data_IF_032469559035
#
_entry.id   IF_032469559035
#
_cell.length_a   1.000
_cell.length_b   1.000
_cell.length_c   1.000
_cell.angle_alpha   90.00
_cell.angle_beta   90.00
_cell.angle_gamma   90.00
#
_symmetry.space_group_name_H-M   'P 1'
#
loop_
_entity.id
_entity.type
_entity.pdbx_description
1 polymer ?
#
# COMPACT_ATOMS: atom_id res chain seq x y z
N UNK A 1 19.71 29.02 -9.18
CA UNK A 1 19.58 27.71 -9.38
C UNK A 1 18.76 26.69 -8.96
N UNK A 2 18.10 26.25 -9.83
CA UNK A 2 16.98 25.77 -8.99
C UNK A 2 17.06 24.60 -8.45
N UNK A 3 17.93 23.80 -7.38
CA UNK A 3 18.12 22.21 -6.45
C UNK A 3 16.60 21.72 -6.54
N UNK A 4 16.32 20.61 -7.28
CA UNK A 4 15.99 19.78 -6.82
C UNK A 4 14.76 19.30 -5.95
N UNK A 5 13.60 19.94 -6.60
CA UNK A 5 12.14 19.30 -6.59
C UNK A 5 11.89 18.02 -7.81
N UNK A 6 12.90 17.24 -7.84
CA UNK A 6 12.52 16.10 -8.64
C UNK A 6 11.44 15.40 -7.84
N UNK A 7 10.02 15.44 -8.71
CA UNK A 7 8.52 14.35 -8.49
C UNK A 7 9.34 13.05 -8.36
N UNK A 8 9.16 12.33 -6.73
CA UNK A 8 9.14 11.35 -7.01
C UNK A 8 8.45 10.34 -7.96
N UNK A 9 8.98 9.39 -8.62
CA UNK A 9 8.19 8.40 -9.34
C UNK A 9 7.08 8.26 -9.37
N UNK A 10 5.76 8.82 -9.80
CA UNK A 10 4.61 8.22 -9.36
C UNK A 10 4.12 7.10 -10.56
N UNK A 11 4.54 5.69 -10.10
CA UNK A 11 4.06 4.72 -10.22
C UNK A 11 2.48 3.98 -10.12
N UNK A 12 1.74 3.68 -11.11
CA UNK A 12 0.40 3.27 -11.62
C UNK A 12 0.80 2.21 -10.42
N UNK A 13 -0.37 2.06 -9.57
CA UNK A 13 -0.47 0.59 -8.56
C UNK A 13 -0.92 -0.88 -9.51
N UNK A 14 -1.48 -0.12 -10.54
CA UNK A 14 -1.28 -2.04 -11.51
C UNK A 14 -0.40 -2.21 -12.45
N UNK A 15 0.80 -1.26 -12.51
CA UNK A 15 2.43 -1.72 -13.37
C UNK A 15 2.82 -2.65 -12.10
N UNK A 16 2.76 -2.27 -10.87
CA UNK A 16 2.84 -3.22 -9.74
C UNK A 16 2.93 -4.58 -9.67
N UNK A 17 1.44 -4.43 -9.24
CA UNK A 17 0.48 -5.80 -9.82
C UNK A 17 0.53 -6.58 -10.54
N UNK A 18 1.09 -6.20 -11.95
CA UNK A 18 0.79 -7.02 -13.15
C UNK A 18 2.16 -8.16 -13.31
N UNK A 19 1.45 -8.92 -13.43
CA UNK A 19 1.79 -10.72 -13.46
C UNK A 19 2.29 -11.19 -12.12
N UNK A 20 1.72 -10.62 -10.99
CA UNK A 20 1.34 -11.07 -10.24
C UNK A 20 -0.55 -11.34 -9.68
N UNK A 21 -0.90 -12.80 -9.02
CA UNK A 21 -2.03 -13.40 -9.00
C UNK A 21 -2.34 -12.30 -7.55
N UNK A 22 -3.46 -11.77 -7.54
CA UNK A 22 -3.72 -11.02 -6.33
C UNK A 22 -5.56 -11.29 -6.36
N UNK A 23 -5.91 -10.83 -4.87
CA UNK A 23 -7.85 -10.75 -4.91
C UNK A 23 -7.67 -9.52 -4.24
N UNK A 24 -8.87 -9.06 -4.59
CA UNK A 24 -9.53 -7.67 -3.54
C UNK A 24 -10.80 -8.23 -3.06
N UNK A 25 -10.71 -7.02 -2.24
CA UNK A 25 -12.52 -7.50 -1.46
C UNK A 25 -13.44 -7.46 -2.10
N UNK A 26 -13.94 -6.16 -3.56
CA UNK A 26 -14.79 -6.06 -3.91
C UNK A 26 -14.53 -5.32 -5.15
N UNK A 27 -14.89 -5.42 -6.46
CA UNK A 27 -15.46 -4.98 -7.46
C UNK A 27 -14.63 -3.20 -7.55
N UNK A 28 -15.32 -2.59 -6.62
CA UNK A 28 -15.06 -0.99 -6.45
C UNK A 28 -13.66 -1.24 -5.90
N UNK A 29 -12.63 -2.42 -5.09
CA UNK A 29 -11.58 -2.23 -4.69
C UNK A 29 -10.69 -2.55 -5.67
N UNK A 30 -11.07 -3.15 -7.11
CA UNK A 30 -10.49 -2.97 -8.07
C UNK A 30 -9.76 -1.83 -9.25
N UNK A 31 -10.91 -1.01 -9.43
CA UNK A 31 -11.55 -0.08 -10.04
C UNK A 31 -10.68 0.90 -8.99
N UNK A 32 -10.76 0.85 -8.15
CA UNK A 32 -9.67 2.06 -7.43
C UNK A 32 -8.11 1.69 -7.16
N UNK A 33 -7.64 0.49 -7.48
CA UNK A 33 -6.42 -0.15 -7.62
C UNK A 33 -6.49 0.63 -9.12
N UNK A 34 -6.89 0.42 -10.29
CA UNK A 34 -6.10 0.52 -11.94
C UNK A 34 -6.15 2.51 -11.73
N UNK A 35 -7.07 2.96 -10.91
CA UNK A 35 -6.72 4.44 -10.90
C UNK A 35 -5.96 5.09 -9.91
N UNK A 36 -5.06 3.99 -8.49
CA UNK A 36 -4.31 4.75 -7.96
C UNK A 36 -3.04 4.79 -8.42
N UNK A 37 -2.43 5.43 -7.68
CA UNK A 37 -0.35 6.00 -8.28
C UNK A 37 -0.51 6.42 -7.10
N UNK A 38 0.94 5.29 -6.79
CA UNK A 38 1.75 5.34 -5.91
C UNK A 38 2.94 5.96 -6.00
N UNK A 39 3.26 6.49 -4.69
CA UNK A 39 4.98 7.40 -4.76
C UNK A 39 6.05 6.15 -4.18
N UNK A 40 5.76 5.03 -4.06
CA UNK A 40 6.78 4.23 -3.89
C UNK A 40 6.03 2.68 -3.07
N UNK A 41 6.89 1.32 -2.53
CA UNK A 41 6.73 0.67 -2.07
C UNK A 41 7.42 0.35 -0.85
N UNK A 42 7.31 -0.18 0.19
CA UNK A 42 7.84 -0.24 1.66
C UNK A 42 7.35 -1.41 2.12
N UNK A 43 8.01 -2.39 2.85
CA UNK A 43 7.66 -2.91 3.65
C UNK A 43 8.46 -2.93 5.21
N UNK A 44 8.57 -1.56 5.42
CA UNK A 44 8.89 -0.82 6.97
C UNK A 44 7.88 -0.17 7.37
N UNK A 45 7.03 -0.14 7.97
CA UNK A 45 6.41 0.31 8.65
C UNK A 45 6.47 1.73 9.03
N UNK A 46 7.23 1.86 9.54
CA UNK A 46 8.81 2.97 10.51
C UNK A 46 8.47 4.35 8.80
N UNK A 47 8.82 3.61 7.68
CA UNK A 47 8.76 3.94 6.33
C UNK A 47 7.83 4.18 5.88
N UNK A 48 6.88 3.70 6.26
CA UNK A 48 5.46 4.30 5.66
C UNK A 48 5.16 5.67 5.13
N UNK A 49 4.54 6.06 4.10
CA UNK A 49 4.05 7.51 3.66
C UNK A 49 3.15 7.63 3.20
N UNK A 50 2.57 9.16 3.00
CA UNK A 50 1.44 9.28 2.00
C UNK A 50 1.69 8.92 0.91
N UNK A 51 0.94 8.25 0.20
CA UNK A 51 0.98 7.71 -1.14
C UNK A 51 2.00 6.65 -1.58
N UNK A 52 2.23 5.83 -0.55
CA UNK A 52 3.15 4.42 -0.28
C UNK A 52 1.89 3.45 -0.82
N UNK A 53 2.34 1.99 -0.99
CA UNK A 53 1.64 1.27 -0.54
C UNK A 53 2.79 0.43 0.28
N UNK A 54 2.02 -0.14 1.02
CA UNK A 54 2.70 -1.06 2.25
C UNK A 54 2.47 -2.76 2.11
N UNK A 55 3.76 -3.42 2.28
CA UNK A 55 3.95 -4.46 1.55
C UNK A 55 4.15 -5.26 3.53
N UNK A 56 3.07 -5.79 3.33
CA UNK A 56 2.76 -6.99 4.76
C UNK A 56 3.49 -8.00 4.96
N UNK A 57 4.62 -8.85 4.41
CA UNK A 57 5.38 -9.68 4.55
C UNK A 57 5.24 -10.65 5.69
N UNK A 58 5.02 -11.63 5.93
CA UNK A 58 5.04 -13.10 7.04
C UNK A 58 7.11 -13.30 7.19
N UNK A 59 7.30 -12.92 8.31
CA UNK A 59 9.22 -12.85 8.41
C UNK A 59 9.10 -13.86 9.68
N UNK A 60 10.19 -14.40 10.01
CA UNK A 60 10.04 -15.47 10.68
C UNK A 60 10.54 -14.65 12.17
N UNK A 61 11.02 -13.24 11.92
CA UNK A 61 11.17 -12.71 12.99
C UNK A 61 9.87 -11.47 13.55
N UNK A 62 9.30 -10.84 12.58
CA UNK A 62 8.11 -10.39 12.98
C UNK A 62 7.11 -10.76 11.87
N UNK A 63 5.74 -10.64 12.32
CA UNK A 63 4.57 -10.30 11.80
C UNK A 63 4.31 -9.29 10.93
N UNK A 64 4.21 -9.05 9.62
CA UNK A 64 3.96 -7.51 9.07
C UNK A 64 2.35 -7.19 9.03
N UNK A 65 1.49 -8.23 8.96
CA UNK A 65 0.34 -7.50 8.95
C UNK A 65 -0.24 -7.45 10.97
N UNK A 66 1.07 -7.11 11.64
CA UNK A 66 0.65 -6.23 13.07
C UNK A 66 1.00 -4.75 12.96
N UNK A 67 1.51 -4.55 11.71
CA UNK A 67 1.61 -3.41 11.26
C UNK A 67 1.25 -2.86 9.80
N UNK A 68 -0.08 -3.10 10.20
CA UNK A 68 -0.89 -2.79 8.94
C UNK A 68 -1.12 -1.35 9.03
N UNK A 69 -2.03 -1.73 10.37
CA UNK A 69 -2.72 -0.25 11.19
C UNK A 69 -1.76 0.77 11.46
N UNK A 70 -0.46 0.67 11.42
CA UNK A 70 0.34 1.68 11.76
C UNK A 70 0.86 2.19 10.58
N UNK A 71 0.85 1.51 9.03
CA UNK A 71 1.06 2.10 7.66
C UNK A 71 -0.15 2.69 7.54
N UNK A 72 -1.14 2.10 7.91
CA UNK A 72 -2.62 3.04 7.60
C UNK A 72 -2.44 4.38 7.73
N UNK A 73 -2.37 4.54 9.61
CA UNK A 73 -2.48 5.39 10.55
C UNK A 73 -0.29 6.58 9.71
N UNK A 74 0.08 6.11 9.12
CA UNK A 74 1.40 7.09 8.38
C UNK A 74 0.80 7.42 6.96
N UNK A 75 -0.36 7.16 6.71
CA UNK A 75 -1.04 7.60 5.11
C UNK A 75 -0.58 6.69 4.06
N UNK A 76 -0.03 5.21 4.26
CA UNK A 76 -0.12 4.23 2.90
C UNK A 76 -1.77 4.50 2.43
N UNK A 77 -1.86 4.65 1.37
CA UNK A 77 -3.25 4.44 0.52
C UNK A 77 -3.65 2.88 -0.18
N UNK A 78 -2.21 1.85 0.18
CA UNK A 78 -2.55 0.48 -0.03
C UNK A 78 -1.56 0.05 1.00
N UNK A 79 -2.31 -1.51 0.95
CA UNK A 79 -1.43 -2.65 1.65
C UNK A 79 -1.75 -3.83 0.88
N UNK A 80 -0.83 -4.79 0.43
CA UNK A 80 -0.45 -5.62 -0.40
C UNK A 80 -0.11 -6.73 1.28
N UNK A 81 -0.66 -8.20 1.27
CA UNK A 81 -0.61 -8.62 2.18
C UNK A 81 -0.70 -10.30 1.80
N UNK A 82 -0.31 -11.65 2.52
CA UNK A 82 -0.30 -12.89 1.82
C UNK A 82 -1.93 -13.24 2.14
N UNK A 83 -2.23 -14.38 1.38
CA UNK A 83 -3.85 -14.64 1.20
C UNK A 83 -3.74 -15.31 2.38
N UNK A 84 -4.97 -15.05 3.28
CA UNK A 84 -5.21 -15.86 4.49
C UNK A 84 -5.92 -14.64 5.46
N UNK A 85 -4.51 -13.83 6.01
CA UNK A 85 -4.36 -13.19 6.96
C UNK A 85 -4.59 -11.53 6.36
N UNK A 86 -5.41 -10.71 5.36
CA UNK A 86 -6.03 -9.73 4.63
C UNK A 86 -7.30 -9.86 5.82
N UNK A 87 -6.96 -9.00 6.63
CA UNK A 87 -8.27 -8.52 8.09
C UNK A 87 -9.28 -7.24 7.28
N UNK A 88 -10.10 -7.69 7.83
CA UNK A 88 -11.12 -5.93 7.15
C UNK A 88 -10.85 -5.26 7.64
N UNK A 89 -9.41 -4.68 6.88
CA UNK A 89 -8.98 -3.27 7.13
C UNK A 89 -9.73 -2.15 5.97
N UNK A 90 -11.09 -2.56 6.02
CA UNK A 90 -12.02 -1.53 5.40
C UNK A 90 -11.83 -0.16 5.20
N UNK A 91 -10.67 0.47 4.64
CA UNK A 91 -10.26 2.16 4.81
C UNK A 91 -10.70 3.02 6.38
N UNK A 92 -10.19 2.11 7.39
CA UNK A 92 -10.68 2.85 8.53
C UNK A 92 -10.48 5.27 8.56
N UNK A 93 -11.67 5.23 8.05
CA UNK A 93 -11.23 6.57 8.00
C UNK A 93 -11.37 7.48 6.75
N UNK A 94 -12.34 7.68 5.74
CA UNK A 94 -13.11 8.72 4.84
C UNK A 94 -13.94 9.60 5.96
N UNK A 95 -12.73 10.25 6.88
CA UNK A 95 -13.58 11.86 6.64
C UNK A 95 -13.14 12.82 5.89
N UNK A 96 -13.53 13.24 4.87
CA UNK A 96 -13.62 14.00 4.20
C UNK A 96 -13.10 15.82 5.40
#
# INVERSE_FOLDING_TARGET
>A
MNTGNTPSPQLPLQSLLKGIQYRVGTDKDARIIERTVISGVTSDSRKAAPGMLFVALDGSRFDGHDFIVAAIENGCIAVLCEKGRAGTYRQIGRGF
#
